data_IF_790118867536
#
_entry.id   IF_790118867536
#
_cell.length_a   1.000
_cell.length_b   1.000
_cell.length_c   1.000
_cell.angle_alpha   90.00
_cell.angle_beta   90.00
_cell.angle_gamma   90.00
#
_symmetry.space_group_name_H-M   'P 1'
#
loop_
_entity.id
_entity.type
_entity.pdbx_description
1 polymer ?
#
# COMPACT_ATOMS: atom_id res chain seq x y z
N UNK A 1 -50.99 -18.46 -14.84
CA UNK A 1 -49.68 -17.39 -15.75
C UNK A 1 -49.02 -16.68 -14.11
N UNK A 2 -47.90 -17.40 -14.28
CA UNK A 2 -47.32 -16.72 -13.32
C UNK A 2 -46.16 -15.62 -13.27
N UNK A 3 -46.50 -14.84 -13.11
CA UNK A 3 -45.91 -13.34 -13.30
C UNK A 3 -44.05 -13.65 -12.54
N UNK A 4 -43.61 -13.54 -13.40
CA UNK A 4 -41.92 -13.68 -12.63
C UNK A 4 -41.19 -12.44 -12.07
N UNK A 5 -41.38 -12.27 -10.70
CA UNK A 5 -40.98 -10.80 -10.68
C UNK A 5 -39.68 -11.12 -10.36
N UNK A 6 -38.66 -10.59 -11.40
CA UNK A 6 -37.12 -10.06 -11.69
C UNK A 6 -37.28 -9.40 -10.26
N UNK A 7 -36.17 -9.98 -9.74
CA UNK A 7 -35.53 -9.03 -8.30
C UNK A 7 -34.61 -8.52 -9.00
N UNK A 8 -35.01 -7.07 -9.04
CA UNK A 8 -34.25 -5.90 -9.08
C UNK A 8 -33.18 -6.01 -7.91
N UNK A 9 -31.66 -6.63 -7.97
CA UNK A 9 -30.57 -6.76 -6.72
C UNK A 9 -30.02 -5.44 -6.81
N UNK A 10 -30.37 -4.32 -6.36
CA UNK A 10 -30.12 -3.37 -6.43
C UNK A 10 -29.20 -3.70 -4.72
N UNK A 11 -27.82 -3.91 -5.32
CA UNK A 11 -27.11 -3.85 -3.92
C UNK A 11 -27.11 -2.22 -3.22
N UNK A 12 -27.33 -2.32 -2.72
CA UNK A 12 -26.99 -1.23 -1.52
C UNK A 12 -25.74 -0.68 -1.97
N UNK A 13 -25.36 0.46 -2.46
CA UNK A 13 -23.67 1.29 -2.49
C UNK A 13 -23.26 1.18 -1.29
N UNK A 14 -22.91 0.32 -0.37
CA UNK A 14 -22.05 0.82 0.80
C UNK A 14 -20.86 1.70 0.80
N UNK A 15 -21.02 2.26 1.86
CA UNK A 15 -20.09 3.93 1.70
C UNK A 15 -18.65 2.65 1.49
N UNK A 16 -17.51 3.13 0.76
CA UNK A 16 -16.21 2.61 1.06
C UNK A 16 -15.64 2.95 2.05
N UNK A 17 -15.86 4.11 2.85
CA UNK A 17 -15.33 4.07 4.31
C UNK A 17 -15.75 3.11 5.21
N UNK A 18 -16.97 2.18 4.79
CA UNK A 18 -17.33 0.79 5.53
C UNK A 18 -16.41 -0.03 5.51
N UNK A 19 -15.88 -0.13 3.80
CA UNK A 19 -15.15 -1.49 3.91
C UNK A 19 -14.19 -2.02 4.50
N UNK A 20 -14.30 -3.21 4.73
CA UNK A 20 -13.30 -3.75 5.74
C UNK A 20 -11.94 -4.12 5.01
N UNK A 21 -10.77 -4.36 5.56
CA UNK A 21 -9.51 -4.49 4.75
C UNK A 21 -9.34 -5.71 4.34
N UNK A 22 -10.05 -7.06 4.53
CA UNK A 22 -10.21 -8.33 4.14
C UNK A 22 -11.18 -8.61 2.88
N UNK A 23 -12.04 -7.04 2.51
CA UNK A 23 -13.32 -7.26 1.88
C UNK A 23 -13.11 -7.38 0.51
N UNK A 24 -13.30 -8.19 -0.76
CA UNK A 24 -13.35 -7.68 -1.81
C UNK A 24 -14.55 -6.39 -2.29
N UNK A 25 -13.81 -5.64 -3.12
CA UNK A 25 -15.12 -4.88 -3.60
C UNK A 25 -15.18 -4.81 -4.96
N UNK A 26 -16.75 -5.13 -5.34
CA UNK A 26 -16.94 -5.22 -6.54
C UNK A 26 -17.38 -3.89 -7.30
N UNK A 27 -16.51 -3.96 -8.70
CA UNK A 27 -16.41 -2.90 -9.77
C UNK A 27 -17.46 -2.82 -10.78
N UNK A 28 -18.46 -2.59 -10.64
CA UNK A 28 -20.19 -2.23 -10.95
C UNK A 28 -20.58 -3.53 -11.26
N UNK A 29 -21.63 -3.91 -11.82
CA UNK A 29 -22.87 -4.65 -11.91
C UNK A 29 -21.79 -6.23 -12.87
N UNK A 30 -20.73 -5.65 -13.05
CA UNK A 30 -19.64 -6.74 -14.55
C UNK A 30 -19.23 -7.58 -14.22
N UNK A 31 -18.87 -8.38 -13.03
CA UNK A 31 -18.13 -9.12 -12.33
C UNK A 31 -16.76 -8.89 -12.23
N UNK A 32 -16.33 -8.16 -12.13
CA UNK A 32 -14.87 -7.47 -11.76
C UNK A 32 -14.93 -6.74 -10.52
N UNK A 33 -13.92 -7.31 -9.33
CA UNK A 33 -13.85 -7.17 -8.21
C UNK A 33 -12.32 -6.53 -7.73
N UNK A 34 -12.01 -5.49 -6.86
CA UNK A 34 -10.86 -4.72 -6.12
C UNK A 34 -10.31 -6.22 -5.17
N UNK A 35 -9.64 -7.52 -5.05
CA UNK A 35 -9.48 -7.97 -3.92
C UNK A 35 -7.95 -7.57 -2.76
N UNK A 36 -8.51 -7.26 -1.67
CA UNK A 36 -7.29 -7.16 -0.42
C UNK A 36 -5.92 -7.67 -1.01
N UNK A 37 -4.89 -7.04 -0.66
CA UNK A 37 -3.32 -7.29 -0.90
C UNK A 37 -2.75 -7.12 -0.04
N UNK A 38 -1.63 -8.04 0.41
CA UNK A 38 -0.46 -6.82 1.26
C UNK A 38 0.65 -7.25 -0.03
N UNK A 39 1.58 -5.97 0.47
CA UNK A 39 2.55 -6.02 -0.68
C UNK A 39 3.56 -5.75 0.60
N UNK A 40 4.62 -6.63 0.15
CA UNK A 40 6.32 -6.28 1.36
C UNK A 40 7.15 -6.41 -0.18
N UNK A 41 8.19 -5.74 0.31
CA UNK A 41 9.26 -5.41 -0.40
C UNK A 41 10.50 -6.01 0.52
N UNK A 42 11.06 -6.66 -0.26
CA UNK A 42 11.91 -7.56 0.70
C UNK A 42 13.52 -7.53 0.06
N UNK A 43 14.30 -7.63 0.76
CA UNK A 43 15.83 -6.96 0.89
C UNK A 43 16.53 -8.33 1.38
N UNK A 44 17.44 -8.89 1.01
CA UNK A 44 18.35 -9.41 1.36
C UNK A 44 19.79 -9.26 1.53
N UNK A 45 20.82 -9.70 2.69
CA UNK A 45 21.93 -9.13 2.82
C UNK A 45 22.73 -10.36 3.29
N UNK A 46 24.08 -10.40 2.84
CA UNK A 46 24.88 -11.74 3.41
C UNK A 46 25.22 -11.29 4.95
N UNK A 47 25.29 -12.27 5.89
CA UNK A 47 25.81 -11.83 6.96
C UNK A 47 27.39 -13.14 6.80
N UNK A 48 27.42 -13.90 6.11
CA UNK A 48 29.04 -14.24 6.15
C UNK A 48 29.91 -13.67 4.84
N UNK A 49 30.48 -13.85 4.95
CA UNK A 49 31.92 -13.41 4.04
C UNK A 49 31.37 -13.76 2.34
N UNK A 50 32.33 -15.16 2.21
CA UNK A 50 32.09 -15.76 1.00
C UNK A 50 31.54 -14.92 -0.24
N UNK A 51 32.15 -15.73 -1.57
CA UNK A 51 31.72 -14.59 -2.85
C UNK A 51 30.86 -16.25 -3.67
N UNK A 52 29.67 -16.98 -3.20
CA UNK A 52 29.32 -17.60 -3.47
C UNK A 52 28.03 -17.14 -4.59
N UNK A 53 27.88 -17.66 -5.93
CA UNK A 53 26.56 -16.94 -6.49
C UNK A 53 25.43 -17.34 -5.70
N UNK A 54 24.18 -16.54 -5.69
CA UNK A 54 23.21 -16.67 -5.09
C UNK A 54 22.01 -17.75 -6.32
N UNK A 55 21.58 -18.63 -5.81
CA UNK A 55 20.72 -19.33 -6.70
C UNK A 55 19.18 -18.58 -6.21
N UNK A 56 18.74 -17.98 -6.96
CA UNK A 56 17.42 -17.46 -6.80
C UNK A 56 16.35 -18.34 -7.10
N UNK A 57 15.89 -19.53 -7.35
CA UNK A 57 15.37 -20.51 -7.59
C UNK A 57 15.11 -20.70 -5.86
N UNK A 58 16.59 -21.37 -5.57
CA UNK A 58 16.49 -21.98 -4.37
C UNK A 58 16.21 -21.23 -2.89
N UNK A 59 16.53 -19.58 -3.65
CA UNK A 59 15.96 -18.55 -2.56
C UNK A 59 14.55 -18.77 -2.45
N UNK A 60 13.70 -18.54 -3.43
CA UNK A 60 12.43 -18.35 -3.72
C UNK A 60 11.71 -19.88 -3.27
N UNK A 61 12.23 -20.88 -3.31
CA UNK A 61 11.26 -22.53 -2.78
C UNK A 61 11.96 -22.12 -1.01
N UNK A 62 13.13 -21.81 -0.64
CA UNK A 62 13.33 -22.10 0.86
C UNK A 62 12.24 -20.72 1.71
N UNK A 63 12.28 -19.60 1.36
CA UNK A 63 11.14 -18.35 1.19
C UNK A 63 9.81 -19.50 1.39
N UNK A 64 9.31 -19.53 0.60
CA UNK A 64 8.03 -20.40 0.11
C UNK A 64 7.92 -21.38 1.64
N UNK A 65 8.54 -22.29 1.68
CA UNK A 65 8.66 -23.35 2.41
C UNK A 65 8.58 -23.10 3.95
N UNK A 66 9.44 -21.78 4.20
CA UNK A 66 9.47 -20.85 5.47
C UNK A 66 7.96 -20.46 5.86
N UNK A 67 7.19 -19.76 4.65
CA UNK A 67 5.96 -18.94 4.82
C UNK A 67 4.86 -20.23 4.93
N UNK A 68 4.81 -21.56 4.24
CA UNK A 68 4.48 -22.50 4.74
C UNK A 68 4.49 -23.41 6.06
N UNK A 69 5.52 -23.01 6.48
CA UNK A 69 5.98 -23.56 7.90
C UNK A 69 5.38 -22.78 9.51
N UNK A 70 5.27 -23.05 9.99
CA UNK A 70 5.19 -22.59 11.86
C UNK A 70 6.58 -21.82 11.74
N UNK A 71 6.16 -19.67 12.49
CA UNK A 71 4.69 -19.74 12.98
C UNK A 71 3.80 -18.85 11.94
N UNK A 72 4.28 -18.83 10.45
CA UNK A 72 3.38 -17.94 9.76
C UNK A 72 2.34 -19.03 9.37
N UNK A 73 2.63 -20.04 8.73
CA UNK A 73 1.21 -21.25 8.60
C UNK A 73 0.73 -20.54 6.91
N UNK A 74 1.33 -19.79 6.32
CA UNK A 74 0.71 -18.90 5.08
C UNK A 74 1.06 -19.60 3.85
N UNK A 75 -0.15 -20.06 3.06
CA UNK A 75 0.24 -20.15 1.32
C UNK A 75 -0.06 -19.58 0.82
N UNK A 76 1.33 -19.24 0.07
CA UNK A 76 1.51 -18.46 -1.09
C UNK A 76 1.60 -19.03 -2.29
N UNK A 77 0.81 -18.65 -3.17
CA UNK A 77 1.60 -19.31 -4.50
C UNK A 77 2.63 -18.98 -4.82
N UNK A 78 3.77 -19.42 -6.38
CA UNK A 78 4.85 -19.04 -6.37
C UNK A 78 4.88 -17.56 -7.24
N UNK A 79 3.87 -17.29 -7.77
CA UNK A 79 3.82 -16.33 -8.59
C UNK A 79 3.85 -14.92 -7.92
N UNK A 80 3.16 -15.01 -6.17
CA UNK A 80 3.32 -14.01 -6.14
C UNK A 80 4.72 -13.57 -4.73
N UNK A 81 5.41 -14.48 -5.45
CA UNK A 81 6.87 -13.90 -4.92
C UNK A 81 7.99 -14.27 -5.57
N UNK A 82 8.28 -12.92 -5.56
CA UNK A 82 9.32 -12.53 -7.01
C UNK A 82 10.64 -12.18 -6.64
N UNK A 83 11.85 -12.91 -6.66
CA UNK A 83 12.94 -12.45 -6.29
C UNK A 83 13.72 -12.46 -7.31
N UNK A 84 14.74 -11.62 -7.22
CA UNK A 84 15.96 -10.78 -8.21
C UNK A 84 17.15 -11.04 -7.51
N UNK A 85 18.10 -11.73 -8.23
CA UNK A 85 19.34 -11.18 -7.70
C UNK A 85 19.92 -9.98 -8.58
N UNK A 86 20.81 -9.62 -7.24
CA UNK A 86 21.37 -8.21 -7.92
C UNK A 86 22.82 -8.61 -8.76
N UNK A 87 23.06 -7.66 -10.12
CA UNK A 87 24.30 -8.12 -10.65
C UNK A 87 25.66 -7.83 -9.69
N UNK A 88 26.74 -8.26 -10.08
CA UNK A 88 28.03 -7.75 -10.18
C UNK A 88 28.46 -8.05 -8.24
N UNK A 89 28.36 -9.00 -7.94
CA UNK A 89 28.32 -9.43 -6.27
C UNK A 89 29.76 -8.94 -5.89
N UNK A 90 30.81 -9.27 -6.63
CA UNK A 90 32.03 -9.14 -6.31
C UNK A 90 32.47 -7.66 -6.51
N UNK A 91 31.55 -6.96 -7.14
CA UNK A 91 32.35 -5.40 -6.56
C UNK A 91 31.89 -3.98 -5.64
N UNK A 92 30.95 -5.05 -4.94
CA UNK A 92 29.60 -4.76 -4.17
C UNK A 92 30.52 -5.18 -2.50
N UNK A 93 29.77 -3.69 -1.94
CA UNK A 93 30.45 -3.68 -0.50
C UNK A 93 29.59 -4.82 0.34
N UNK A 94 30.42 -5.41 1.73
CA UNK A 94 30.10 -5.95 2.56
C UNK A 94 28.19 -5.86 3.43
N UNK A 95 27.79 -4.22 3.09
CA UNK A 95 26.84 -4.03 3.64
C UNK A 95 25.72 -4.19 2.73
N UNK A 96 25.96 -4.10 1.33
CA UNK A 96 25.18 -3.85 0.26
C UNK A 96 24.15 -5.30 0.17
N UNK A 97 22.61 -4.99 -0.32
CA UNK A 97 22.16 -6.06 -0.47
C UNK A 97 22.43 -6.75 -1.89
N UNK A 98 22.03 -8.05 -1.81
CA UNK A 98 22.45 -9.30 -2.66
C UNK A 98 21.61 -9.62 -3.29
N UNK A 99 20.13 -9.30 -2.87
CA UNK A 99 19.20 -9.98 -3.73
C UNK A 99 17.98 -8.87 -3.18
N UNK A 100 16.81 -8.67 -4.31
CA UNK A 100 15.46 -7.96 -3.65
C UNK A 100 14.24 -8.34 -4.35
N UNK A 101 13.27 -8.57 -3.51
CA UNK A 101 12.40 -9.61 -3.65
C UNK A 101 10.99 -8.80 -3.32
N UNK A 102 9.83 -9.00 -4.31
CA UNK A 102 8.34 -8.26 -3.89
C UNK A 102 7.95 -9.67 -3.46
N UNK A 103 7.07 -9.55 -2.57
CA UNK A 103 6.21 -10.74 -1.71
C UNK A 103 4.37 -10.01 -1.82
N UNK A 104 3.36 -11.01 -2.28
CA UNK A 104 2.06 -10.53 -2.60
C UNK A 104 1.27 -11.50 -1.66
N UNK A 105 0.61 -11.07 -0.63
CA UNK A 105 -0.73 -11.81 0.37
C UNK A 105 -2.03 -11.30 0.32
N UNK A 106 -2.67 -12.60 -0.58
CA UNK A 106 -3.77 -11.72 -1.53
C UNK A 106 -5.25 -12.97 -0.41
N UNK A 107 -4.64 -13.99 -0.13
CA UNK A 107 -5.72 -14.90 1.12
C UNK A 107 -5.06 -13.81 2.28
N UNK A 108 -6.75 -13.24 3.03
CA UNK A 108 -6.36 -12.74 4.07
C UNK A 108 -7.79 -13.27 4.50
N UNK A 109 -8.33 -14.11 4.19
CA UNK A 109 -9.59 -14.96 4.57
C UNK A 109 -9.21 -15.31 6.05
N UNK A 110 -8.13 -16.14 6.38
CA UNK A 110 -7.55 -16.15 7.86
C UNK A 110 -7.68 -15.19 9.50
N UNK A 111 -7.80 -13.88 8.44
CA UNK A 111 -7.96 -12.34 9.37
C UNK A 111 -9.23 -12.10 9.99
N UNK A 112 -10.29 -12.80 9.00
CA UNK A 112 -11.67 -12.55 9.33
C UNK A 112 -11.96 -13.52 10.32
N UNK A 113 -12.98 -12.95 11.69
CA UNK A 113 -13.17 -13.41 12.68
C UNK A 113 -14.37 -14.51 12.30
N UNK A 114 -14.16 -15.99 12.98
CA UNK A 114 -15.30 -17.26 13.01
C UNK A 114 -16.20 -16.76 13.87
N UNK A 115 -17.00 -15.35 13.23
CA UNK A 115 -18.38 -14.56 14.38
C UNK A 115 -19.85 -15.02 13.33
N UNK A 116 -20.12 -16.12 14.43
CA UNK A 116 -21.23 -16.79 14.30
C UNK A 116 -22.48 -15.44 13.85
N UNK A 117 -23.22 -15.84 13.00
CA UNK A 117 -24.25 -14.88 12.57
C UNK A 117 -24.74 -14.31 13.29
N UNK A 118 -24.47 -12.50 13.65
CA UNK A 118 -25.31 -12.23 14.31
C UNK A 118 -24.39 -11.00 15.18
N UNK A 119 -23.12 -11.19 14.86
CA UNK A 119 -22.45 -10.06 15.12
C UNK A 119 -21.57 -8.91 14.97
N UNK A 120 -22.62 -8.09 14.40
CA UNK A 120 -21.59 -6.27 13.87
C UNK A 120 -20.38 -6.53 14.16
N UNK A 121 -19.74 -6.80 14.13
CA UNK A 121 -18.43 -6.83 14.48
C UNK A 121 -17.47 -5.28 14.10
N UNK A 122 -17.28 -4.72 15.32
CA UNK A 122 -16.56 -3.42 15.45
C UNK A 122 -15.64 -3.12 14.22
N UNK A 123 -16.25 -2.56 13.21
CA UNK A 123 -15.41 -2.28 11.75
C UNK A 123 -13.45 -1.71 12.39
N UNK A 124 -13.34 -0.67 13.07
CA UNK A 124 -12.32 -0.23 14.04
C UNK A 124 -11.72 -1.61 14.69
N UNK A 125 -12.28 -2.65 14.90
CA UNK A 125 -11.73 -3.58 16.02
C UNK A 125 -10.91 -4.50 14.91
N UNK A 126 -11.31 -4.87 13.59
CA UNK A 126 -11.16 -5.73 12.56
C UNK A 126 -10.14 -4.89 11.87
N UNK A 127 -10.19 -3.18 11.13
CA UNK A 127 -9.19 -2.53 11.27
C UNK A 127 -7.52 -2.90 12.13
N UNK A 128 -7.88 -2.47 13.65
CA UNK A 128 -7.08 -2.91 14.24
C UNK A 128 -5.90 -4.02 14.30
N UNK A 129 -6.94 -5.11 14.43
CA UNK A 129 -6.42 -6.72 14.39
C UNK A 129 -5.62 -6.94 12.75
N UNK A 130 -5.93 -6.78 11.58
CA UNK A 130 -5.52 -6.61 10.33
C UNK A 130 -3.85 -5.95 10.82
N UNK A 131 -3.85 -4.63 11.05
CA UNK A 131 -2.65 -3.67 11.37
C UNK A 131 -1.50 -4.25 12.64
N UNK A 132 -2.12 -4.98 13.18
CA UNK A 132 -1.40 -6.01 14.18
C UNK A 132 -1.05 -7.22 13.88
N UNK A 133 -1.56 -7.98 13.04
CA UNK A 133 -1.21 -8.96 12.41
C UNK A 133 -0.17 -8.61 11.23
N UNK A 134 -0.40 -7.65 10.49
CA UNK A 134 0.46 -7.09 9.60
C UNK A 134 2.25 -6.75 10.01
N UNK A 135 1.81 -5.99 10.77
CA UNK A 135 3.13 -5.42 11.65
C UNK A 135 4.07 -6.58 12.19
N UNK A 136 3.16 -7.40 12.85
CA UNK A 136 3.83 -8.74 13.57
C UNK A 136 4.38 -9.98 12.19
N UNK A 137 3.44 -9.79 11.37
CA UNK A 137 4.05 -10.49 10.25
C UNK A 137 5.51 -9.64 9.55
N UNK A 138 5.82 -8.56 9.31
CA UNK A 138 6.88 -8.48 9.31
C UNK A 138 7.86 -8.20 9.65
N UNK A 139 7.46 -8.15 11.21
CA UNK A 139 8.57 -8.52 11.79
C UNK A 139 8.99 -9.43 12.17
N UNK A 140 8.49 -10.85 12.09
CA UNK A 140 8.66 -12.21 12.27
C UNK A 140 9.83 -12.31 10.56
N UNK A 141 9.09 -11.93 9.84
CA UNK A 141 9.90 -12.00 8.33
C UNK A 141 10.80 -11.20 8.11
N UNK A 142 11.30 -10.06 8.96
CA UNK A 142 12.37 -9.53 8.98
C UNK A 142 13.73 -10.02 9.69
N UNK A 143 12.60 -10.78 10.66
CA UNK A 143 14.02 -12.04 12.15
C UNK A 143 14.14 -12.75 11.17
N UNK A 144 14.06 -13.07 9.81
CA UNK A 144 14.27 -14.76 9.88
C UNK A 144 16.19 -14.14 9.22
N UNK A 145 17.15 -15.37 9.43
CA UNK A 145 18.11 -15.83 9.10
C UNK A 145 18.02 -17.22 8.25
N UNK A 146 18.02 -16.85 6.77
CA UNK A 146 17.96 -17.89 6.05
C UNK A 146 19.35 -18.43 5.48
N UNK A 147 19.72 -20.14 6.09
CA UNK A 147 20.70 -20.57 5.79
C UNK A 147 20.43 -21.28 4.20
N UNK A 148 21.32 -21.33 3.18
CA UNK A 148 21.75 -22.06 1.83
C UNK A 148 22.49 -22.14 1.90
N UNK A 149 22.92 -23.83 1.62
CA UNK A 149 24.41 -24.56 1.72
C UNK A 149 25.22 -24.02 2.51
N UNK A 150 25.19 -23.62 4.03
CA UNK A 150 25.95 -22.72 4.17
C UNK A 150 26.33 -21.77 4.30
N UNK A 151 25.59 -20.80 3.38
CA UNK A 151 25.56 -18.89 3.37
C UNK A 151 24.55 -18.86 3.86
N UNK A 152 24.51 -18.23 5.23
CA UNK A 152 23.49 -17.51 5.51
C UNK A 152 22.88 -15.99 5.49
N UNK A 153 21.81 -15.18 5.46
CA UNK A 153 21.37 -14.52 4.53
C UNK A 153 20.43 -13.66 5.47
N UNK A 154 20.45 -12.53 6.12
CA UNK A 154 19.77 -11.81 6.86
C UNK A 154 18.64 -10.70 5.76
N UNK A 155 17.41 -10.58 6.43
CA UNK A 155 16.59 -10.19 5.16
C UNK A 155 15.99 -8.76 5.80
N UNK A 156 15.30 -7.86 5.53
CA UNK A 156 15.19 -6.72 5.63
C UNK A 156 13.25 -6.90 4.52
N UNK A 157 12.16 -6.74 5.45
CA UNK A 157 11.16 -6.29 5.15
C UNK A 157 10.53 -4.63 4.97
N UNK A 158 9.80 -4.37 3.96
CA UNK A 158 9.77 -2.98 4.04
C UNK A 158 7.96 -2.88 3.74
N UNK A 159 7.10 -2.22 4.04
CA UNK A 159 6.20 -2.06 3.53
C UNK A 159 6.14 -0.76 2.77
N UNK A 160 5.50 -1.32 0.76
CA UNK A 160 5.63 -0.11 0.47
C UNK A 160 5.21 1.34 0.66
N UNK A 161 5.38 2.49 0.76
CA UNK A 161 5.14 3.74 1.58
C UNK A 161 3.56 4.07 0.74
N UNK A 162 3.36 3.87 -0.36
CA UNK A 162 1.69 3.82 -1.02
C UNK A 162 0.92 3.35 -0.59
N UNK A 163 1.54 1.90 0.13
CA UNK A 163 0.37 0.78 0.81
C UNK A 163 0.26 1.42 2.47
N UNK A 164 1.06 2.13 2.92
CA UNK A 164 0.84 2.77 3.83
C UNK A 164 0.18 3.92 4.32
N UNK A 165 -1.06 3.92 4.49
CA UNK A 165 -1.76 4.71 4.86
C UNK A 165 -1.99 5.88 6.08
N UNK A 166 -1.30 4.85 7.52
CA UNK A 166 -1.23 5.62 7.85
C UNK A 166 -0.33 6.46 8.57
N UNK A 167 0.75 6.03 8.27
CA UNK A 167 1.95 6.59 8.29
C UNK A 167 2.31 7.61 7.17
N UNK A 168 1.60 7.84 5.80
CA UNK A 168 0.92 8.49 4.59
C UNK A 168 0.53 9.69 5.70
N UNK A 169 -0.92 9.57 6.28
CA UNK A 169 -1.63 10.52 6.60
C UNK A 169 -0.51 11.44 7.96
N UNK A 170 0.01 11.00 8.44
CA UNK A 170 0.74 10.91 9.89
C UNK A 170 1.50 12.12 9.18
N UNK A 171 2.49 11.62 8.41
CA UNK A 171 3.80 12.17 7.55
C UNK A 171 3.06 13.69 6.64
N UNK A 172 1.97 13.84 6.55
CA UNK A 172 1.14 14.85 6.00
C UNK A 172 0.28 15.56 7.04
N UNK A 173 -0.13 15.50 7.74
CA UNK A 173 -0.65 16.18 9.12
C UNK A 173 0.61 17.00 9.73
N UNK A 174 1.90 15.76 9.81
CA UNK A 174 3.16 16.77 11.09
C UNK A 174 3.46 17.41 9.48
N UNK A 175 3.70 17.41 8.33
CA UNK A 175 4.21 18.07 7.46
C UNK A 175 3.48 19.67 7.19
N UNK A 176 2.04 19.73 7.65
CA UNK A 176 1.36 21.13 8.29
C UNK A 176 1.20 21.62 9.41
N UNK A 177 1.15 20.87 10.28
CA UNK A 177 1.54 21.01 12.06
C UNK A 177 2.54 21.54 11.91
N UNK A 178 3.77 21.38 11.18
CA UNK A 178 5.28 21.97 11.74
C UNK A 178 5.13 23.01 10.69
N UNK A 179 4.62 23.21 9.73
CA UNK A 179 4.53 24.53 9.16
C UNK A 179 3.48 25.41 9.74
N UNK A 180 2.05 25.04 10.62
CA UNK A 180 1.47 26.12 11.26
C UNK A 180 2.49 26.80 12.65
N UNK A 181 3.94 26.07 13.13
CA UNK A 181 4.19 26.21 13.97
C UNK A 181 5.43 27.06 13.81
N UNK A 182 6.20 26.87 12.68
CA UNK A 182 7.03 28.08 11.71
C UNK A 182 6.69 29.29 11.55
N UNK A 183 5.57 29.08 11.15
CA UNK A 183 4.70 29.95 10.91
C UNK A 183 4.36 31.33 11.81
N UNK A 184 4.08 30.34 13.37
CA UNK A 184 3.72 30.94 14.68
C UNK A 184 4.72 31.76 15.04
N UNK A 185 6.29 30.97 15.44
CA UNK A 185 7.59 31.72 15.62
C UNK A 185 8.18 32.29 15.12
N UNK A 186 8.21 32.75 13.77
CA UNK A 186 8.21 33.83 12.90
C UNK A 186 7.23 34.92 13.10
N UNK A 187 6.04 34.32 13.42
CA UNK A 187 4.72 35.57 13.46
C UNK A 187 5.09 35.87 14.82
N UNK A 188 5.47 35.63 15.89
CA UNK A 188 5.71 35.81 17.35
C UNK A 188 7.14 36.68 17.33
N UNK A 189 8.20 36.65 16.44
CA UNK A 189 9.36 37.62 16.49
C UNK A 189 9.21 38.66 15.90
N UNK A 190 8.13 38.58 14.78
CA UNK A 190 7.92 39.89 13.98
C UNK A 190 7.08 40.74 14.85
N UNK A 191 6.35 40.16 15.96
CA UNK A 191 5.55 40.90 17.11
C UNK A 191 6.31 41.53 17.47
N UNK A 192 7.20 41.14 18.01
CA UNK A 192 8.07 41.66 18.97
C UNK A 192 8.89 42.71 18.63
N UNK A 193 9.05 42.96 16.99
CA UNK A 193 9.96 44.10 16.55
C UNK A 193 9.21 45.17 15.76
N UNK A 194 8.10 44.83 15.45
CA UNK A 194 6.93 45.45 14.41
C UNK A 194 5.81 45.28 14.62
N UNK A 195 5.10 46.71 15.96
CA UNK A 195 3.64 46.53 16.34
C UNK A 195 2.27 46.66 14.80
N UNK A 196 2.83 45.66 13.49
CA UNK A 196 1.94 45.73 12.45
C UNK A 196 1.36 44.15 12.35
N UNK A 197 0.29 44.04 12.75
CA UNK A 197 -0.14 42.28 12.36
C UNK A 197 -0.76 42.33 11.12
N UNK A 198 -0.09 41.81 10.44
CA UNK A 198 -0.74 41.05 8.61
C UNK A 198 -0.61 39.72 9.39
N UNK A 199 -2.08 39.20 9.26
CA UNK A 199 -2.26 37.67 9.18
C UNK A 199 -1.54 36.90 8.41
N UNK A 200 -0.42 36.34 8.80
CA UNK A 200 0.37 34.79 8.23
C UNK A 200 -0.72 34.13 8.70
N UNK A 201 -1.26 33.81 7.01
CA UNK A 201 -2.13 32.78 6.85
C UNK A 201 -1.62 31.40 6.64
N UNK A 202 -1.46 30.74 7.61
CA UNK A 202 -1.50 29.12 8.00
C UNK A 202 -1.74 28.86 6.73
N UNK A 203 -0.53 28.31 5.84
CA UNK A 203 -0.74 27.80 4.56
C UNK A 203 -1.17 26.58 4.91
N UNK A 204 -2.61 26.45 4.48
CA UNK A 204 -3.43 25.53 4.10
C UNK A 204 -3.15 24.41 3.31
N UNK A 205 -3.62 23.01 3.25
CA UNK A 205 -3.67 22.31 2.02
C UNK A 205 -4.40 22.47 0.80
N UNK A 206 -3.84 23.84 -0.31
CA UNK A 206 -5.20 24.21 -1.46
C UNK A 206 -4.66 22.73 -2.47
N UNK A 207 -3.57 21.88 -2.82
CA UNK A 207 -3.40 21.31 -3.80
C UNK A 207 -3.14 19.79 -3.41
N UNK A 208 -3.92 18.61 -3.69
CA UNK A 208 -3.59 17.55 -3.42
C UNK A 208 -2.95 16.68 -4.70
N UNK A 209 -2.08 16.64 -4.93
CA UNK A 209 -1.02 15.84 -5.69
C UNK A 209 -1.30 14.37 -5.31
N UNK A 210 -2.12 13.43 -6.16
CA UNK A 210 -2.24 12.47 -6.62
C UNK A 210 -1.27 11.47 -7.46
N UNK A 211 -0.75 10.59 -7.11
CA UNK A 211 0.46 9.35 -8.25
C UNK A 211 -0.23 8.42 -8.57
N UNK A 212 0.10 7.90 -9.69
CA UNK A 212 -0.92 6.51 -9.55
C UNK A 212 -1.77 5.88 -10.31
N UNK A 213 -2.82 6.98 -10.28
CA UNK A 213 -4.21 7.04 -10.70
C UNK A 213 -4.06 7.24 -11.98
N UNK A 214 -5.61 6.35 -12.99
CA UNK A 214 -5.24 6.80 -14.49
C UNK A 214 -6.16 8.36 -14.34
N UNK A 215 -5.42 9.05 -15.19
CA UNK A 215 -6.18 10.50 -15.62
C UNK A 215 -7.52 10.45 -15.89
N UNK A 216 -8.02 9.39 -16.84
CA UNK A 216 -9.54 8.98 -16.88
C UNK A 216 -10.18 9.05 -15.78
N UNK A 217 -9.71 8.85 -14.87
CA UNK A 217 -10.61 8.71 -13.54
C UNK A 217 -10.96 10.63 -12.89
N UNK A 218 -10.28 11.51 -13.15
CA UNK A 218 -11.04 12.56 -12.53
C UNK A 218 -10.69 13.30 -14.52
N UNK A 219 -11.24 12.58 -15.61
CA UNK A 219 -11.75 13.44 -16.66
C UNK A 219 -13.11 12.82 -16.99
N UNK A 220 -14.09 13.96 -17.42
CA UNK A 220 -15.18 13.75 -17.86
C UNK A 220 -15.36 12.86 -19.05
N UNK A 221 -15.74 11.48 -19.47
CA UNK A 221 -15.99 11.35 -20.63
C UNK A 221 -16.69 11.89 -21.36
N UNK A 222 -16.00 12.66 -22.41
CA UNK A 222 -17.07 13.41 -23.36
C UNK A 222 -17.26 12.39 -24.89
N UNK A 223 -18.07 12.08 -24.86
CA UNK A 223 -18.36 10.95 -26.18
C UNK A 223 -18.87 12.54 -26.86
N UNK A 224 -18.01 12.25 -27.97
CA UNK A 224 -18.46 13.37 -29.12
C UNK A 224 -19.64 12.26 -29.76
N UNK A 225 -20.99 13.24 -30.46
CA UNK A 225 -22.04 12.40 -31.22
C UNK A 225 -21.88 12.41 -32.41
N UNK A 226 -20.50 12.81 -33.17
CA UNK A 226 -19.86 12.74 -34.31
C UNK A 226 -18.75 11.80 -33.91
N UNK A 227 -19.13 10.59 -35.08
CA UNK A 227 -18.02 9.45 -35.37
C UNK A 227 -17.03 9.72 -35.85
N UNK A 228 -15.81 10.82 -35.30
CA UNK A 228 -14.59 10.95 -36.12
C UNK A 228 -13.37 11.68 -34.90
N UNK A 229 -13.84 12.51 -33.95
CA UNK A 229 -13.13 13.49 -33.24
C UNK A 229 -12.62 12.55 -31.94
N UNK A 230 -10.62 12.64 -32.14
CA UNK A 230 -9.87 12.65 -31.12
C UNK A 230 -10.43 12.88 -29.83
N UNK A 231 -10.42 11.78 -28.77
CA UNK A 231 -11.15 11.91 -27.06
C UNK A 231 -9.69 13.18 -26.73
N UNK A 232 -10.13 14.14 -26.72
CA UNK A 232 -9.08 14.86 -25.92
C UNK A 232 -9.01 15.28 -24.38
N UNK A 233 -8.62 14.54 -23.81
CA UNK A 233 -8.59 14.20 -22.28
C UNK A 233 -8.42 16.01 -21.54
N UNK A 234 -9.03 16.94 -21.13
CA UNK A 234 -8.88 17.97 -20.16
C UNK A 234 -8.94 17.70 -18.78
N UNK A 235 -7.60 18.04 -18.10
CA UNK A 235 -8.07 17.98 -16.69
C UNK A 235 -7.86 19.37 -15.90
N UNK A 236 -9.13 19.03 -15.37
CA UNK A 236 -9.58 20.91 -14.28
C UNK A 236 -9.09 20.89 -13.30
N UNK A 237 -8.27 21.72 -13.25
CA UNK A 237 -7.56 22.41 -12.47
C UNK A 237 -8.28 23.86 -11.76
N UNK A 238 -8.40 24.23 -9.95
CA UNK A 238 -8.91 25.07 -9.31
C UNK A 238 -8.32 26.37 -10.16
N UNK A 239 -6.76 26.35 -10.68
CA UNK A 239 -6.24 27.22 -11.42
C UNK A 239 -6.26 27.78 -12.66
N UNK A 240 -7.72 26.71 -13.57
CA UNK A 240 -7.53 26.53 -14.29
C UNK A 240 -7.69 25.70 -15.55
N UNK A 241 -7.85 25.78 -17.08
CA UNK A 241 -7.47 24.78 -17.80
C UNK A 241 -6.05 24.01 -18.08
N UNK A 242 -5.28 23.12 -17.74
CA UNK A 242 -4.20 22.46 -18.01
C UNK A 242 -4.51 21.74 -19.16
N UNK A 243 -3.47 21.85 -20.44
CA UNK A 243 -3.57 21.81 -21.83
C UNK A 243 -3.07 20.53 -21.39
#
# INVERSE_FOLDING_TARGET
>A
LKKNMASSSSARRRRLQYLSPTEALEIGGGGLSLSPRVKLLLTLFRSDPAVKPIDEWKLKVALLDFLRSHPLSLSVPDDDLVIRRRPDLHKRKRDEPVASGTLYVRDLGFLKSENREGDEEDEEASRKRFLDWRSTFVDRLAGIDLNLEGVKFKMTVEIPPADDFELMKKSWEDYYTSQLLDSRNYILSLILEQGSLRRAFARRPDTVVVRGVPSRWFAEPRVSSKASLLVTHTIFSTLGKIR
#
